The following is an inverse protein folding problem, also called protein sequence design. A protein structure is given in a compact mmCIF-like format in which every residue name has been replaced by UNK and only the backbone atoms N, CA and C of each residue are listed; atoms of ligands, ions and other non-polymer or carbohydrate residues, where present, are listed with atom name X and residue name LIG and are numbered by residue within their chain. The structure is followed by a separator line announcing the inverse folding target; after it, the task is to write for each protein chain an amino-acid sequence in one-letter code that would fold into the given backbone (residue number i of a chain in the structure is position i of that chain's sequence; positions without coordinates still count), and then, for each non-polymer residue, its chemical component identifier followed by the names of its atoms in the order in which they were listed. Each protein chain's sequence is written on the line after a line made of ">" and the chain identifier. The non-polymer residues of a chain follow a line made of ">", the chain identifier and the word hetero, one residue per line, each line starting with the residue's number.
data_IF_294561439523
#
_entry.id   IF_294561439523
#
_cell.length_a   1.000
_cell.length_b   1.000
_cell.length_c   1.000
_cell.angle_alpha   90.00
_cell.angle_beta   90.00
_cell.angle_gamma   90.00
#
_symmetry.space_group_name_H-M   'P 1'
#
loop_
_entity.id
_entity.type
_entity.pdbx_description
1 polymer ?
#
# COMPACT_ATOMS: atom_id res chain seq x y z
N UNK A 1 0.63 27.82 -24.20
CA UNK A 1 2.22 27.20 -22.79
C UNK A 1 1.58 25.89 -21.65
N UNK A 2 0.27 26.55 -21.07
CA UNK A 2 0.00 25.70 -19.79
C UNK A 2 -0.16 24.30 -20.51
N UNK A 3 -1.22 23.97 -21.61
CA UNK A 3 -1.28 22.51 -22.08
C UNK A 3 0.32 21.31 -21.98
N UNK A 4 1.62 22.28 -23.02
CA UNK A 4 2.66 21.44 -22.65
C UNK A 4 2.91 21.10 -21.54
N UNK A 5 2.94 22.31 -20.73
CA UNK A 5 3.40 21.97 -18.97
C UNK A 5 2.61 20.91 -18.20
N UNK A 6 1.67 20.93 -18.54
CA UNK A 6 0.79 19.76 -18.39
C UNK A 6 1.14 18.48 -18.61
N UNK A 7 0.83 18.00 -19.97
CA UNK A 7 1.56 16.90 -20.41
C UNK A 7 2.96 16.61 -20.07
N UNK A 8 3.78 17.34 -19.45
CA UNK A 8 5.07 17.03 -18.96
C UNK A 8 5.15 16.63 -17.79
N UNK A 9 4.49 17.32 -16.72
CA UNK A 9 4.55 16.95 -15.10
C UNK A 9 3.83 15.38 -15.18
N UNK A 10 2.54 14.97 -16.17
CA UNK A 10 1.87 13.56 -16.46
C UNK A 10 2.95 12.75 -16.81
N UNK A 11 3.43 13.15 -17.84
CA UNK A 11 4.61 12.00 -17.99
C UNK A 11 5.46 12.00 -17.19
N UNK A 12 6.16 12.65 -16.22
CA UNK A 12 6.89 12.59 -15.27
C UNK A 12 6.48 11.59 -13.95
N UNK A 13 5.19 12.47 -13.87
CA UNK A 13 4.74 11.48 -12.62
C UNK A 13 4.25 10.09 -13.21
N UNK A 14 3.98 9.80 -14.61
CA UNK A 14 3.91 8.50 -14.77
C UNK A 14 5.12 7.52 -14.70
N UNK A 15 6.40 7.77 -15.09
CA UNK A 15 7.51 7.42 -14.70
C UNK A 15 8.14 7.47 -13.65
N UNK A 16 7.64 8.09 -12.64
CA UNK A 16 7.97 7.38 -11.49
C UNK A 16 6.99 6.66 -10.88
N UNK A 17 5.55 6.56 -10.98
CA UNK A 17 4.77 5.32 -10.62
C UNK A 17 5.41 4.05 -11.47
N UNK A 18 5.55 3.97 -12.30
CA UNK A 18 6.48 2.99 -13.35
C UNK A 18 7.68 2.33 -12.52
N UNK A 19 8.73 3.53 -11.98
CA UNK A 19 9.73 3.74 -11.25
C UNK A 19 9.17 2.18 -9.89
N UNK A 20 8.06 3.09 -9.28
CA UNK A 20 7.86 2.34 -8.16
C UNK A 20 7.31 0.89 -8.13
N UNK A 21 6.40 0.81 -9.29
CA UNK A 21 5.85 -0.39 -9.44
C UNK A 21 7.15 -1.42 -9.84
N UNK A 22 7.78 -1.01 -10.50
CA UNK A 22 9.41 -1.97 -10.98
C UNK A 22 10.06 -2.46 -9.30
N UNK A 23 10.02 -1.09 -8.64
CA UNK A 23 10.28 -1.37 -6.82
C UNK A 23 9.45 -2.44 -6.28
N UNK A 24 8.73 -2.38 -6.40
CA UNK A 24 7.18 -3.38 -5.52
C UNK A 24 7.24 -5.01 -6.51
N UNK A 25 7.44 -5.15 -7.40
CA UNK A 25 7.92 -6.23 -8.44
C UNK A 25 8.94 -6.94 -8.80
N UNK A 26 10.03 -6.11 -7.19
CA UNK A 26 11.03 -7.10 -7.55
C UNK A 26 11.83 -7.22 -8.62
N UNK A 27 12.17 -6.25 -9.73
CA UNK A 27 12.61 -5.91 -10.77
C UNK A 27 13.93 -5.19 -10.48
N UNK A 28 14.56 -5.09 -9.57
CA UNK A 28 15.83 -4.83 -9.01
C UNK A 28 16.54 -5.75 -8.59
N UNK A 29 17.60 -6.57 -9.14
CA UNK A 29 18.37 -7.50 -8.05
C UNK A 29 19.50 -6.93 -7.15
N UNK A 30 20.02 -5.34 -7.13
CA UNK A 30 21.05 -4.89 -6.49
C UNK A 30 20.39 -3.40 -5.79
N UNK A 31 20.99 -2.96 -4.95
CA UNK A 31 20.60 -1.33 -4.02
C UNK A 31 21.31 -0.54 -5.30
N UNK A 32 22.59 -1.03 -6.22
CA UNK A 32 22.96 0.21 -6.78
C UNK A 32 22.28 0.56 -8.07
N UNK A 33 21.80 -0.44 -8.62
CA UNK A 33 20.44 0.08 -9.59
C UNK A 33 19.40 0.15 -9.90
N UNK A 34 18.87 0.09 -8.83
CA UNK A 34 17.58 1.23 -7.80
C UNK A 34 18.31 2.21 -7.88
N UNK A 35 19.25 2.69 -7.30
CA UNK A 35 19.54 3.72 -6.89
C UNK A 35 20.07 5.01 -8.17
N UNK A 36 20.91 4.17 -8.68
CA UNK A 36 20.65 4.91 -10.54
C UNK A 36 19.69 5.17 -10.94
N UNK A 37 18.74 4.29 -10.97
CA UNK A 37 17.51 4.24 -12.07
C UNK A 37 16.71 5.82 -10.97
N UNK A 38 16.81 5.64 -9.74
CA UNK A 38 16.27 7.06 -8.91
C UNK A 38 16.55 8.02 -9.52
N UNK A 39 18.32 8.02 -9.12
CA UNK A 39 18.84 9.32 -9.42
C UNK A 39 18.31 9.78 -10.86
N UNK A 40 18.31 9.28 -11.98
CA UNK A 40 17.99 9.20 -13.30
C UNK A 40 16.65 9.91 -13.19
N UNK A 41 15.88 9.26 -12.23
CA UNK A 41 14.31 10.13 -12.43
C UNK A 41 14.67 11.25 -11.29
N UNK A 42 15.21 11.90 -11.12
CA UNK A 42 15.50 12.55 -10.09
C UNK A 42 14.67 12.45 -8.53
N UNK A 43 14.16 10.88 -8.03
CA UNK A 43 13.80 10.44 -7.07
C UNK A 43 14.23 10.23 -6.03
N UNK A 44 14.39 11.01 -4.79
CA UNK A 44 14.89 11.07 -3.35
C UNK A 44 13.98 9.96 -2.86
N UNK A 45 15.08 8.67 -2.38
CA UNK A 45 14.74 7.68 -2.15
C UNK A 45 14.87 7.66 -0.20
N UNK A 46 13.79 7.53 0.68
CA UNK A 46 14.24 7.23 1.57
C UNK A 46 15.33 6.86 2.62
N UNK A 47 15.24 7.67 3.97
CA UNK A 47 16.34 6.64 4.53
C UNK A 47 15.78 5.89 5.38
N UNK A 48 14.63 6.13 5.51
CA UNK A 48 13.32 5.57 6.61
C UNK A 48 11.92 5.10 5.95
N UNK A 49 11.45 4.12 6.09
CA UNK A 49 9.70 3.97 5.18
C UNK A 49 8.86 3.20 5.46
N UNK A 50 7.93 3.56 5.86
CA UNK A 50 7.12 2.24 5.72
C UNK A 50 6.10 2.38 4.14
N UNK A 51 5.29 1.55 3.88
CA UNK A 51 4.28 1.33 3.19
C UNK A 51 2.95 0.63 3.71
N UNK A 52 1.91 1.60 3.36
CA UNK A 52 0.58 1.39 3.89
C UNK A 52 -0.39 0.53 2.16
N UNK A 53 -1.56 0.24 2.56
CA UNK A 53 -1.69 -0.40 1.79
C UNK A 53 -3.77 0.11 1.99
N UNK A 54 -4.30 0.65 1.24
CA UNK A 54 -5.20 1.27 1.22
C UNK A 54 -6.23 0.18 0.48
N UNK A 55 -7.56 -0.80 0.63
CA UNK A 55 -8.40 -1.39 -0.06
C UNK A 55 -9.57 -0.94 -0.35
N UNK A 56 -10.18 -0.68 -0.99
CA UNK A 56 -11.88 0.44 -0.87
C UNK A 56 -12.56 -0.92 -1.13
N UNK A 57 -13.58 -1.54 -0.54
CA UNK A 57 -14.52 -2.83 -0.55
C UNK A 57 -15.02 -3.04 -1.31
N UNK A 58 -15.31 -1.72 -1.76
CA UNK A 58 -16.31 -1.52 -3.08
C UNK A 58 -15.32 -1.50 -4.39
N UNK A 59 -15.56 -2.17 -5.50
CA UNK A 59 -15.35 -2.08 -6.68
C UNK A 59 -15.12 -1.24 -7.64
N UNK A 60 -16.15 -0.09 -7.25
CA UNK A 60 -16.52 1.06 -8.05
C UNK A 60 -15.05 2.20 -8.28
N UNK A 61 -14.41 2.18 -9.15
CA UNK A 61 -13.38 2.88 -9.55
C UNK A 61 -13.57 4.31 -9.25
N UNK A 62 -14.21 5.04 -8.98
CA UNK A 62 -14.04 6.39 -8.17
C UNK A 62 -13.91 6.36 -7.28
N UNK A 63 -14.58 5.55 -6.00
CA UNK A 63 -14.35 5.44 -4.71
C UNK A 63 -13.00 5.50 -4.66
N UNK A 64 -11.93 4.53 -5.36
CA UNK A 64 -10.78 4.49 -4.91
C UNK A 64 -9.80 5.39 -5.59
N UNK A 65 -10.48 6.34 -6.47
CA UNK A 65 -9.47 7.13 -6.93
C UNK A 65 -9.93 8.39 -5.94
N UNK A 66 -10.82 8.52 -5.70
CA UNK A 66 -11.89 9.92 -4.49
C UNK A 66 -10.81 9.59 -3.14
N UNK A 67 -10.14 8.70 -2.72
CA UNK A 67 -9.34 8.31 -1.30
C UNK A 67 -8.15 8.38 -2.05
N UNK A 68 -7.65 8.10 -2.95
CA UNK A 68 -6.01 8.56 -3.59
C UNK A 68 -6.25 9.91 -3.85
N UNK A 69 -6.92 10.71 -3.95
CA UNK A 69 -7.01 12.12 -4.18
C UNK A 69 -6.81 12.49 -2.66
N UNK A 70 -7.70 12.24 -1.85
CA UNK A 70 -7.60 12.21 -0.06
C UNK A 70 -6.13 12.56 0.16
N UNK A 71 -5.74 11.31 0.31
CA UNK A 71 -4.22 10.86 0.66
C UNK A 71 -3.61 11.56 -0.01
N UNK A 72 -3.67 12.23 -1.46
CA UNK A 72 -2.67 13.17 -1.98
C UNK A 72 -2.54 14.50 -1.55
N UNK A 73 -3.92 14.96 -1.34
CA UNK A 73 -4.39 16.11 -0.77
C UNK A 73 -3.73 16.11 0.88
N UNK A 74 -3.61 15.30 1.53
CA UNK A 74 -3.10 15.04 2.89
C UNK A 74 -1.65 14.93 3.02
N UNK A 75 -0.91 14.31 2.34
CA UNK A 75 0.44 14.39 2.43
C UNK A 75 1.05 15.47 1.59
N UNK A 76 0.21 16.64 1.14
CA UNK A 76 1.11 17.69 0.49
C UNK A 76 2.30 17.23 -0.33
N UNK A 77 1.97 16.31 -1.59
CA UNK A 77 2.99 16.02 -2.36
C UNK A 77 4.04 16.97 -2.76
N UNK A 78 4.09 17.98 -2.17
CA UNK A 78 5.06 18.70 -2.22
C UNK A 78 6.67 18.09 -1.07
N UNK A 79 6.28 17.38 -0.50
CA UNK A 79 7.15 16.12 -0.13
C UNK A 79 7.37 15.08 -0.97
N UNK A 80 8.27 15.26 -1.79
CA UNK A 80 9.05 14.86 -2.72
C UNK A 80 9.17 13.13 -2.46
N UNK A 81 9.36 13.26 -1.12
CA UNK A 81 9.78 11.22 -0.09
C UNK A 81 8.84 10.49 -0.34
N UNK A 82 7.57 11.18 -0.11
CA UNK A 82 5.93 10.19 -0.40
C UNK A 82 5.81 9.99 -1.25
N UNK A 83 5.20 8.72 -1.68
CA UNK A 83 4.74 8.58 -2.81
C UNK A 83 3.00 7.20 -2.63
N UNK A 84 1.89 8.21 -3.96
CA UNK A 84 0.67 7.46 -3.94
C UNK A 84 0.36 6.85 -5.42
N UNK A 85 -0.10 5.87 -5.78
CA UNK A 85 -0.15 5.12 -6.42
C UNK A 85 -2.06 4.44 -6.48
N UNK A 86 -2.12 3.67 -7.68
CA UNK A 86 -2.83 2.78 -7.48
C UNK A 86 -2.80 1.39 -8.53
N UNK A 87 -3.02 0.24 -7.74
CA UNK A 87 -2.61 -1.25 -8.07
C UNK A 87 -3.90 -2.18 -7.83
N UNK A 88 -4.93 -1.50 -9.50
CA UNK A 88 -6.31 -2.44 -8.97
C UNK A 88 -6.88 -1.31 -8.09
N UNK A 89 -7.79 -2.14 -7.22
CA UNK A 89 -8.40 -1.53 -6.20
C UNK A 89 -7.59 -0.91 -5.17
N UNK A 90 -6.56 -1.30 -5.44
CA UNK A 90 -5.56 -1.41 -3.63
C UNK A 90 -4.52 0.18 -4.15
N UNK A 91 -4.84 0.76 -3.12
CA UNK A 91 -4.06 2.36 -3.03
C UNK A 91 -2.56 2.14 -2.33
N UNK A 92 -1.49 2.11 -3.03
CA UNK A 92 -0.46 2.03 -2.19
C UNK A 92 0.64 3.45 -2.30
N UNK A 93 0.63 3.35 -1.13
CA UNK A 93 1.17 4.83 0.01
C UNK A 93 2.65 4.51 0.32
N UNK A 94 3.67 4.59 0.01
CA UNK A 94 4.76 5.05 0.33
C UNK A 94 5.25 6.15 1.13
N UNK A 95 5.58 6.17 2.49
CA UNK A 95 5.39 6.92 3.40
C UNK A 95 6.91 6.74 3.60
N UNK A 96 7.69 8.04 3.59
CA UNK A 96 9.23 7.78 3.78
C UNK A 96 9.94 9.37 4.41
N UNK A 97 10.79 9.16 4.62
CA UNK A 97 11.71 10.25 5.81
C UNK A 97 12.79 9.96 5.40
N UNK A 98 13.97 11.41 4.57
CA UNK A 98 15.01 11.60 4.76
C UNK A 98 15.98 11.65 6.19
N UNK A 99 15.49 12.15 7.12
CA UNK A 99 15.93 11.14 8.27
C UNK A 99 15.01 10.72 9.76
N UNK A 100 15.83 9.71 10.38
CA UNK A 100 15.48 9.28 11.18
C UNK A 100 14.27 10.35 12.33
N UNK A 101 14.05 11.66 11.87
CA UNK A 101 13.31 12.77 13.33
C UNK A 101 12.20 12.36 12.84
N UNK A 102 11.85 11.91 11.54
CA UNK A 102 10.39 11.68 11.76
C UNK A 102 9.55 10.13 11.23
N UNK A 103 9.07 9.39 12.21
CA UNK A 103 8.60 8.40 11.77
C UNK A 103 7.31 8.03 10.51
N UNK A 104 7.88 7.29 9.66
CA UNK A 104 6.80 6.80 8.26
C UNK A 104 5.47 6.64 8.84
N UNK A 105 6.01 5.25 9.96
CA UNK A 105 4.67 4.90 10.85
C UNK A 105 3.81 6.20 11.68
N UNK A 106 4.23 7.15 12.12
CA UNK A 106 3.41 7.95 12.43
C UNK A 106 2.90 9.22 11.44
N UNK A 107 3.41 8.90 10.55
CA UNK A 107 2.64 9.68 9.11
C UNK A 107 1.72 9.12 8.51
N UNK A 108 1.52 8.05 8.99
CA UNK A 108 0.87 6.77 8.67
C UNK A 108 -0.19 6.29 9.14
N UNK A 109 0.13 6.81 10.47
CA UNK A 109 -1.50 6.88 11.65
C UNK A 109 -2.32 7.83 11.52
N UNK A 110 -1.62 9.40 11.16
CA UNK A 110 -2.16 10.40 10.60
C UNK A 110 -2.77 10.06 9.43
N UNK A 111 -2.92 10.05 8.55
CA UNK A 111 -3.00 9.29 7.04
C UNK A 111 -4.36 9.07 7.43
N UNK A 112 -4.34 7.48 8.84
CA UNK A 112 -5.15 6.94 8.56
C UNK A 112 -6.30 7.46 9.32
N UNK A 113 -6.26 8.28 10.42
CA UNK A 113 -7.24 9.12 11.14
C UNK A 113 -7.52 9.96 10.74
N UNK A 114 -7.15 11.08 9.60
CA UNK A 114 -7.56 11.96 8.80
C UNK A 114 -8.59 11.14 7.41
N UNK A 115 -8.63 9.44 7.25
CA UNK A 115 -9.16 9.27 6.25
C UNK A 115 -10.41 8.93 7.58
N UNK A 116 -10.26 8.34 8.45
CA UNK A 116 -11.84 7.92 8.84
C UNK A 116 -12.27 9.17 9.47
N UNK A 117 -11.79 10.34 9.49
CA UNK A 117 -12.17 11.14 9.78
C UNK A 117 -13.58 11.94 8.69
N UNK A 118 -13.01 11.73 7.52
CA UNK A 118 -13.80 11.88 6.24
C UNK A 118 -14.52 10.72 5.87
N UNK A 119 -14.71 9.88 6.25
CA UNK A 119 -15.21 8.26 6.00
C UNK A 119 -16.80 8.71 6.33
N UNK A 120 -17.51 9.25 7.15
CA UNK A 120 -18.72 9.89 7.13
C UNK A 120 -19.42 10.45 5.80
N UNK A 121 -18.66 10.31 4.76
CA UNK A 121 -18.52 10.53 3.18
C UNK A 121 -18.50 9.89 2.38
N UNK A 122 -17.89 8.56 2.55
CA UNK A 122 -17.92 7.12 2.23
C UNK A 122 -18.60 5.82 2.33
N UNK A 123 -19.51 5.53 2.03
CA UNK A 123 -20.36 4.86 1.80
C UNK A 123 -19.74 3.90 2.03
N UNK A 124 -18.41 3.04 1.70
CA UNK A 124 -17.98 1.97 1.37
C UNK A 124 -17.04 1.66 2.76
N UNK A 125 -16.49 0.66 3.17
CA UNK A 125 -15.61 0.57 4.06
C UNK A 125 -14.38 0.38 3.38
N UNK A 126 -13.31 1.08 4.09
CA UNK A 126 -11.62 0.84 3.67
C UNK A 126 -11.09 0.12 4.74
N UNK A 127 -10.21 -0.76 3.84
CA UNK A 127 -9.36 -2.03 4.55
C UNK A 127 -7.92 -1.19 4.64
N UNK A 128 -7.29 -0.98 5.52
CA UNK A 128 -6.01 -0.38 5.75
C UNK A 128 -4.70 -1.84 6.19
N UNK A 129 -3.95 -1.61 5.38
CA UNK A 129 -3.06 -2.07 5.92
C UNK A 129 -1.43 -1.72 5.79
N UNK A 130 -0.52 -1.82 6.49
CA UNK A 130 0.51 -0.91 6.83
C UNK A 130 1.69 -2.20 7.05
N UNK A 131 2.66 -1.81 6.57
CA UNK A 131 4.04 -3.25 6.71
C UNK A 131 5.07 -2.38 7.97
N UNK A 132 6.38 -3.20 7.85
CA UNK A 132 6.93 -2.54 8.85
C UNK A 132 7.88 -1.27 8.28
N UNK A 133 8.74 -0.77 9.20
CA UNK A 133 9.73 0.00 8.56
C UNK A 133 11.08 -0.29 8.34
N UNK A 134 11.38 0.25 7.17
CA UNK A 134 12.53 -0.51 7.07
C UNK A 134 13.51 0.76 6.43
N UNK A 135 14.87 0.47 6.83
CA UNK A 135 15.75 1.42 6.38
C UNK A 135 16.42 1.01 4.92
N UNK A 136 16.79 -0.01 4.96
CA UNK A 136 17.12 -1.07 3.57
C UNK A 136 16.32 -0.40 2.28
N UNK A 137 16.16 0.16 1.00
CA UNK A 137 15.33 0.44 -0.04
C UNK A 137 15.06 -0.69 -0.73
N UNK A 138 15.57 -1.81 -0.73
CA UNK A 138 15.34 -3.20 -1.27
C UNK A 138 14.31 -3.74 -0.41
N UNK A 139 13.82 -3.29 0.64
CA UNK A 139 12.54 -3.96 1.54
C UNK A 139 11.22 -3.03 1.17
N UNK A 140 11.20 -2.55 0.06
CA UNK A 140 10.01 -1.78 -0.26
C UNK A 140 9.39 -2.90 -0.75
N UNK A 141 8.99 -3.72 -1.32
CA UNK A 141 8.24 -4.91 -1.95
C UNK A 141 7.84 -5.57 -0.49
N UNK A 142 8.72 -5.81 0.05
CA UNK A 142 8.70 -6.97 1.66
C UNK A 142 7.67 -6.08 2.47
N UNK A 143 7.88 -4.71 2.64
CA UNK A 143 6.71 -3.85 3.62
C UNK A 143 5.69 -3.88 2.59
N UNK A 144 5.52 -4.19 1.26
CA UNK A 144 4.11 -4.12 1.00
C UNK A 144 3.57 -5.03 0.99
N UNK A 145 4.36 -6.31 1.09
CA UNK A 145 3.57 -7.64 1.12
C UNK A 145 3.14 -7.88 2.47
N UNK A 146 3.86 -6.94 3.23
CA UNK A 146 2.99 -7.13 4.51
C UNK A 146 2.47 -6.48 5.08
N UNK A 147 2.02 -5.21 4.07
CA UNK A 147 0.88 -4.33 4.70
C UNK A 147 -0.54 -4.90 3.74
N UNK A 148 -0.26 -5.68 2.65
CA UNK A 148 -1.30 -6.80 1.72
C UNK A 148 -2.11 -7.89 2.94
N UNK A 149 -0.80 -8.76 3.74
CA UNK A 149 -1.34 -9.66 4.80
C UNK A 149 -2.36 -8.64 5.80
N UNK A 150 -2.31 -7.89 6.03
CA UNK A 150 -3.19 -7.05 7.12
C UNK A 150 -4.23 -6.53 6.49
N UNK A 151 -4.43 -6.09 5.48
CA UNK A 151 -5.69 -6.01 4.36
C UNK A 151 -5.87 -7.33 3.87
N UNK A 152 -6.10 -8.85 3.86
CA UNK A 152 -6.42 -9.94 4.07
C UNK A 152 -6.87 -10.40 5.20
N UNK A 153 -6.77 -10.21 5.67
CA UNK A 153 -6.98 -10.81 7.40
C UNK A 153 -8.05 -9.70 7.86
N UNK A 154 -8.13 -8.43 7.84
CA UNK A 154 -9.55 -7.78 8.03
C UNK A 154 -10.41 -8.37 6.42
N UNK A 155 -10.12 -8.45 5.33
CA UNK A 155 -11.13 -9.39 4.97
C UNK A 155 -12.08 -10.48 5.44
N UNK A 156 -10.86 -11.32 5.31
CA UNK A 156 -11.87 -12.51 6.41
C UNK A 156 -12.52 -12.63 7.39
N UNK A 157 -11.80 -11.49 8.31
CA UNK A 157 -12.36 -11.26 9.34
C UNK A 157 -13.69 -10.37 9.11
N UNK A 158 -13.74 -9.69 8.36
CA UNK A 158 -15.16 -8.79 8.08
C UNK A 158 -15.26 -7.32 7.98
N UNK A 159 -13.73 -6.59 8.82
CA UNK A 159 -13.86 -5.52 9.70
C UNK A 159 -12.53 -5.29 10.19
N UNK A 160 -12.48 -3.78 9.92
CA UNK A 160 -10.95 -3.31 10.71
C UNK A 160 -10.94 -2.91 11.66
N UNK A 161 -12.10 -2.98 12.72
CA UNK A 161 -12.13 -2.85 14.37
C UNK A 161 -11.82 -3.59 15.29
N UNK A 162 -11.36 -4.94 13.67
CA UNK A 162 -10.38 -6.06 15.22
C UNK A 162 -9.19 -6.87 14.54
N UNK A 163 -8.87 -6.30 13.70
CA UNK A 163 -7.34 -6.13 13.09
C UNK A 163 -6.86 -4.89 13.06
N UNK A 164 -5.34 -4.85 13.94
CA UNK A 164 -4.02 -3.40 13.83
C UNK A 164 -3.85 -3.45 12.49
N UNK A 165 -4.09 -1.81 12.33
CA UNK A 165 -3.70 -1.38 11.01
C UNK A 165 -1.68 -1.92 10.58
N UNK A 166 -1.07 -2.36 11.30
CA UNK A 166 0.05 -2.44 11.32
C UNK A 166 0.51 -4.04 11.37
N UNK A 167 1.10 -4.63 10.43
CA UNK A 167 1.55 -6.12 10.47
C UNK A 167 2.83 -6.53 11.41
N UNK A 168 3.01 -5.59 12.21
CA UNK A 168 3.89 -6.10 13.59
C UNK A 168 2.78 -6.68 14.75
N UNK A 169 2.21 -5.83 14.90
CA UNK A 169 0.53 -6.75 15.93
C UNK A 169 -0.26 -6.89 15.51
N UNK A 170 -0.14 -7.74 14.30
CA UNK A 170 -0.79 -8.48 13.60
C UNK A 170 -0.99 -10.09 14.34
N UNK A 171 0.07 -10.67 14.79
CA UNK A 171 0.01 -12.07 15.52
C UNK A 171 -0.56 -13.07 15.04
N UNK A 172 -1.35 -13.30 15.47
CA UNK A 172 -1.53 -15.22 14.90
C UNK A 172 -2.90 -14.59 13.76
N UNK A 173 -3.32 -13.54 13.29
CA UNK A 173 -4.28 -12.95 12.27
C UNK A 173 -3.17 -13.27 10.72
N UNK A 174 -1.56 -13.59 11.30
CA UNK A 174 -0.77 -13.98 10.15
C UNK A 174 -1.25 -15.25 9.25
N UNK A 175 -1.69 -15.96 10.45
CA UNK A 175 -1.91 -17.48 10.06
C UNK A 175 -3.28 -18.12 9.20
N UNK A 176 -4.86 -16.48 9.52
CA UNK A 176 -5.85 -16.55 8.69
C UNK A 176 -6.04 -17.42 7.29
N UNK A 177 -5.57 -17.12 6.12
CA UNK A 177 -5.80 -17.20 5.04
C UNK A 177 -5.26 -18.33 4.80
N UNK A 178 -4.17 -19.14 5.47
CA UNK A 178 -3.24 -20.50 5.73
C UNK A 178 -4.37 -21.57 6.17
N UNK A 179 -5.34 -20.96 7.48
CA UNK A 179 -6.17 -21.72 8.06
C UNK A 179 -7.86 -21.73 6.86
N UNK A 180 -7.78 -20.78 6.53
CA UNK A 180 -9.00 -20.85 5.46
C UNK A 180 -8.79 -21.43 4.65
N UNK A 181 -7.98 -21.54 3.49
CA UNK A 181 -7.33 -22.40 2.67
C UNK A 181 -7.13 -23.50 2.96
N UNK A 182 -6.82 -24.06 3.94
CA UNK A 182 -6.89 -25.27 4.39
C UNK A 182 -8.27 -25.83 4.88
N UNK A 183 -9.25 -25.35 5.17
CA UNK A 183 -10.76 -25.67 5.48
C UNK A 183 -11.08 -25.75 4.05
N UNK A 184 -10.99 -24.70 3.45
CA UNK A 184 -11.62 -24.65 2.23
C UNK A 184 -11.50 -26.00 1.31
N UNK A 185 -10.22 -26.26 1.13
CA UNK A 185 -9.61 -27.49 0.06
C UNK A 185 -10.08 -28.79 0.55
N UNK A 186 -10.14 -28.88 2.50
CA UNK A 186 -11.10 -30.08 2.76
C UNK A 186 -12.69 -30.23 2.58
N UNK A 187 -13.00 -29.25 2.34
CA UNK A 187 -14.56 -29.37 2.19
C UNK A 187 -14.69 -29.62 0.58
N UNK A 188 -13.74 -29.13 -0.35
CA UNK A 188 -13.87 -29.83 -2.21
C UNK A 188 -13.57 -31.05 -2.08
N UNK A 189 -12.66 -31.98 -1.02
CA UNK A 189 -12.66 -33.04 -1.35
C UNK A 189 -13.33 -34.04 0.01
N UNK A 190 -13.91 -33.70 0.33
CA UNK A 190 -15.16 -34.03 1.34
C UNK A 190 -16.52 -34.29 0.23
N UNK A 191 -16.71 -33.71 -0.19
CA UNK A 191 -17.54 -33.58 -1.69
C UNK A 191 -17.24 -34.93 -2.75
N UNK A 192 -16.06 -34.80 -2.97
CA UNK A 192 -15.63 -35.65 -4.40
C UNK A 192 -15.63 -37.54 -3.69
N UNK A 193 -15.76 -37.27 -2.67
CA UNK A 193 -15.87 -38.70 -1.96
C UNK A 193 -17.18 -39.27 -1.42
N UNK A 194 -18.34 -38.37 -1.51
CA UNK A 194 -20.10 -38.47 -1.94
C UNK A 194 -20.24 -38.95 -3.18
N UNK A 195 -19.27 -38.64 -4.08
CA UNK A 195 -20.01 -38.95 -5.53
C UNK A 195 -19.25 -40.24 -6.27
N UNK A 196 -18.60 -40.67 -5.48
CA UNK A 196 -18.17 -42.53 -6.43
C UNK A 196 -18.77 -43.23 -5.50
#
# INVERSE_FOLDING_TARGET
>A
MIYKNKKQLEKKEGKIEEFFKKVMDDHFYTEEELKWEAENLSIPLPAVFTVMVVHAADKKSETAEDVKDVIRTYLQLEDKVNHVYSVQADIVVILGSLSDRHSPKATAADVIAYLQSKTHAHPSPLYIGMGREYRDVMKMSTSRFEAIEVVKAVKIVGGQELIPYDYENLGVFRFLDSIYSHQKKRKTTSIQICYA
#
